data_IF_681535157165
#
_entry.id   IF_681535157165
#
_cell.length_a   1.000
_cell.length_b   1.000
_cell.length_c   1.000
_cell.angle_alpha   90.00
_cell.angle_beta   90.00
_cell.angle_gamma   90.00
#
_symmetry.space_group_name_H-M   'P 1'
#
loop_
_entity.id
_entity.type
_entity.pdbx_description
1 polymer ?
#
# COMPACT_ATOMS: atom_id res chain seq x y z
N UNK A 1 2.45 3.30 -10.53
CA UNK A 1 3.27 2.27 -11.80
C UNK A 1 4.67 2.28 -10.85
N UNK A 2 5.38 1.62 -10.35
CA UNK A 2 6.89 1.45 -10.41
C UNK A 2 7.30 0.13 -10.71
N UNK A 3 8.54 -0.13 -12.13
CA UNK A 3 8.44 -1.57 -13.12
C UNK A 3 9.09 -2.16 -12.30
N UNK A 4 8.86 -3.29 -12.10
CA UNK A 4 9.52 -4.81 -11.45
C UNK A 4 10.83 -5.22 -12.34
N UNK A 5 11.69 -5.90 -11.33
CA UNK A 5 12.90 -5.83 -11.80
C UNK A 5 13.25 -7.11 -12.13
N UNK A 6 14.09 -7.80 -12.98
CA UNK A 6 13.98 -9.51 -13.41
C UNK A 6 15.09 -9.77 -12.75
N UNK A 7 14.88 -10.80 -12.63
CA UNK A 7 16.48 -12.02 -11.98
C UNK A 7 16.33 -13.09 -13.24
N UNK A 8 17.30 -13.69 -13.31
CA UNK A 8 18.54 -14.28 -13.64
C UNK A 8 18.68 -15.39 -13.90
N UNK A 9 19.45 -15.57 -14.56
CA UNK A 9 20.28 -16.80 -14.94
C UNK A 9 20.19 -18.19 -14.73
N UNK A 10 19.95 -19.02 -15.47
CA UNK A 10 19.45 -20.39 -15.76
C UNK A 10 21.17 -21.18 -15.18
N UNK A 11 21.22 -21.46 -13.75
CA UNK A 11 22.37 -22.31 -13.81
C UNK A 11 22.29 -23.73 -14.64
N UNK A 12 23.49 -24.37 -14.91
CA UNK A 12 23.30 -25.42 -15.61
C UNK A 12 24.02 -26.65 -13.90
N UNK A 13 23.51 -27.34 -13.99
CA UNK A 13 23.98 -28.88 -13.00
C UNK A 13 24.07 -30.42 -13.92
N UNK A 14 25.76 -30.42 -13.17
CA UNK A 14 26.37 -31.70 -14.49
C UNK A 14 25.72 -33.02 -13.44
N UNK A 15 25.50 -34.22 -14.49
CA UNK A 15 25.14 -35.32 -14.01
C UNK A 15 26.40 -36.24 -13.90
N UNK A 16 26.74 -36.82 -13.14
CA UNK A 16 27.91 -37.50 -12.88
C UNK A 16 28.00 -38.90 -13.99
N UNK A 17 28.74 -39.46 -14.36
CA UNK A 17 28.93 -40.74 -15.31
C UNK A 17 28.66 -42.07 -14.28
N UNK A 18 27.85 -43.00 -14.25
CA UNK A 18 27.82 -44.37 -14.07
C UNK A 18 28.81 -45.24 -14.65
N UNK A 19 29.95 -46.00 -14.45
CA UNK A 19 30.72 -47.12 -15.16
C UNK A 19 30.10 -48.18 -15.11
N UNK A 20 30.12 -48.50 -16.56
CA UNK A 20 29.61 -50.47 -16.91
C UNK A 20 30.92 -51.14 -16.77
N UNK A 21 30.80 -51.75 -16.16
CA UNK A 21 32.13 -53.05 -15.78
C UNK A 21 31.85 -53.82 -16.90
N UNK A 22 32.48 -53.89 -17.81
CA UNK A 22 32.74 -55.31 -18.63
C UNK A 22 33.17 -56.46 -18.52
N UNK A 23 32.44 -57.50 -18.04
CA UNK A 23 33.48 -58.96 -17.50
C UNK A 23 33.55 -59.33 -19.14
N UNK A 24 34.57 -60.27 -19.25
CA UNK A 24 35.23 -60.18 -20.43
C UNK A 24 36.00 -61.78 -19.56
N UNK A 25 35.34 -62.70 -20.11
CA UNK A 25 35.63 -64.23 -20.10
C UNK A 25 36.97 -64.93 -20.85
N UNK A 26 37.53 -64.95 -21.29
CA UNK A 26 39.05 -65.47 -21.64
C UNK A 26 38.76 -67.23 -21.45
N UNK A 27 38.55 -67.65 -22.45
CA UNK A 27 39.19 -68.97 -22.82
C UNK A 27 39.68 -69.39 -23.48
N UNK A 28 41.14 -69.84 -22.44
CA UNK A 28 42.53 -69.99 -22.92
C UNK A 28 43.06 -71.25 -23.33
N UNK A 29 42.88 -72.01 -23.88
CA UNK A 29 43.09 -73.59 -24.31
C UNK A 29 44.54 -73.66 -25.23
N UNK A 30 45.59 -74.54 -24.17
CA UNK A 30 46.64 -74.44 -24.60
C UNK A 30 46.95 -76.06 -24.13
N UNK A 31 46.93 -76.34 -25.81
CA UNK A 31 48.00 -77.76 -26.10
C UNK A 31 48.69 -78.39 -25.43
N UNK A 32 48.60 -79.71 -25.17
CA UNK A 32 49.46 -80.82 -24.94
C UNK A 32 49.52 -81.81 -25.77
N UNK A 33 50.16 -82.08 -27.00
CA UNK A 33 51.28 -82.97 -27.53
C UNK A 33 51.90 -82.83 -28.45
N UNK A 34 53.46 -83.31 -28.06
CA UNK A 34 54.08 -83.45 -29.51
C UNK A 34 55.16 -84.80 -30.17
N UNK A 35 55.87 -84.47 -30.85
CA UNK A 35 56.74 -85.58 -31.29
C UNK A 35 57.36 -86.97 -30.65
N UNK A 36 57.48 -88.20 -31.31
CA UNK A 36 58.06 -88.34 -32.77
C UNK A 36 57.12 -89.73 -33.17
N UNK A 37 58.19 -90.73 -34.15
CA UNK A 37 58.72 -90.60 -35.31
C UNK A 37 59.06 -91.48 -36.14
N UNK A 38 59.38 -91.36 -37.30
CA UNK A 38 60.24 -92.46 -37.93
C UNK A 38 59.72 -94.00 -37.86
N UNK A 39 59.44 -94.72 -39.19
CA UNK A 39 59.86 -95.71 -40.16
C UNK A 39 59.63 -97.34 -39.69
N UNK A 40 58.86 -97.51 -40.79
CA UNK A 40 59.16 -98.94 -41.61
C UNK A 40 59.15 -100.80 -40.92
N UNK A 41 57.87 -101.36 -41.00
CA UNK A 41 57.75 -102.43 -41.91
C UNK A 41 58.29 -103.63 -41.37
N UNK A 42 58.02 -104.93 -40.64
CA UNK A 42 57.27 -106.02 -41.17
C UNK A 42 56.94 -106.80 -40.51
N UNK A 43 55.72 -107.80 -41.18
CA UNK A 43 55.58 -109.20 -40.62
C UNK A 43 55.17 -109.41 -39.26
N UNK A 44 53.87 -109.21 -38.54
CA UNK A 44 53.18 -110.48 -38.34
C UNK A 44 53.64 -111.67 -37.41
N UNK A 45 53.41 -111.62 -35.67
CA UNK A 45 52.68 -112.75 -35.33
C UNK A 45 51.93 -112.66 -34.29
N UNK A 46 50.68 -113.35 -34.41
CA UNK A 46 49.30 -113.36 -33.82
C UNK A 46 49.34 -112.90 -32.24
N UNK A 47 48.24 -111.34 -32.32
CA UNK A 47 47.12 -111.86 -32.01
C UNK A 47 46.45 -112.28 -31.04
N UNK A 48 46.83 -112.39 -30.00
CA UNK A 48 45.72 -113.11 -28.62
C UNK A 48 46.23 -112.27 -27.30
N UNK A 49 46.64 -112.11 -27.13
CA UNK A 49 46.93 -111.30 -25.72
C UNK A 49 46.79 -109.84 -25.69
N UNK A 50 46.84 -109.18 -26.72
CA UNK A 50 46.82 -107.69 -26.60
C UNK A 50 45.40 -107.18 -26.36
N UNK A 51 44.08 -108.20 -27.32
CA UNK A 51 42.82 -108.56 -27.16
C UNK A 51 42.41 -108.29 -25.09
N UNK A 52 43.03 -109.27 -24.40
CA UNK A 52 42.37 -109.08 -23.19
C UNK A 52 42.92 -107.78 -22.47
N UNK A 53 44.23 -107.39 -22.22
CA UNK A 53 44.62 -105.74 -21.82
C UNK A 53 43.62 -104.67 -22.48
N UNK A 54 43.75 -104.87 -23.64
CA UNK A 54 42.87 -103.59 -23.91
C UNK A 54 41.33 -103.97 -24.04
N UNK A 55 40.77 -105.12 -23.47
CA UNK A 55 39.35 -105.06 -22.90
C UNK A 55 39.43 -104.75 -21.48
N UNK A 56 40.27 -105.24 -20.63
CA UNK A 56 40.28 -104.81 -18.96
C UNK A 56 40.68 -103.10 -18.59
N UNK A 57 41.89 -102.53 -20.01
CA UNK A 57 41.74 -101.00 -19.79
C UNK A 57 40.35 -100.39 -20.77
N UNK A 58 39.64 -100.87 -21.23
CA UNK A 58 38.53 -100.43 -21.63
C UNK A 58 37.35 -100.79 -20.97
N UNK A 59 37.22 -101.42 -19.89
CA UNK A 59 36.45 -101.64 -18.91
C UNK A 59 37.05 -100.62 -17.78
N UNK A 60 38.01 -100.38 -17.14
CA UNK A 60 38.79 -99.34 -16.53
C UNK A 60 38.64 -98.11 -17.39
N UNK A 61 38.67 -97.75 -18.07
CA UNK A 61 38.20 -96.40 -18.89
C UNK A 61 36.15 -96.27 -18.88
N UNK A 62 35.52 -97.40 -19.04
CA UNK A 62 34.16 -97.11 -18.75
C UNK A 62 34.08 -96.74 -17.50
N UNK A 63 34.52 -97.58 -16.52
CA UNK A 63 34.21 -97.30 -14.91
C UNK A 63 35.03 -95.86 -14.38
N UNK A 64 35.53 -95.28 -15.41
CA UNK A 64 36.56 -94.12 -14.95
C UNK A 64 35.59 -93.16 -15.74
N UNK A 65 34.78 -93.33 -16.94
CA UNK A 65 34.95 -92.40 -17.66
C UNK A 65 33.21 -92.26 -16.81
N UNK A 66 32.41 -93.40 -16.03
CA UNK A 66 30.79 -93.32 -15.51
C UNK A 66 31.07 -92.83 -14.53
N UNK A 67 32.49 -92.65 -13.54
CA UNK A 67 32.70 -91.85 -12.43
C UNK A 67 33.02 -90.91 -12.74
N UNK A 68 33.54 -90.11 -13.70
CA UNK A 68 33.70 -88.77 -14.25
C UNK A 68 32.28 -88.09 -14.50
N UNK A 69 31.41 -88.98 -15.54
CA UNK A 69 30.09 -88.66 -15.14
C UNK A 69 29.77 -88.31 -14.43
N UNK A 70 29.89 -89.22 -13.22
CA UNK A 70 29.17 -89.23 -12.02
C UNK A 70 29.51 -87.95 -11.12
N UNK A 71 30.91 -87.57 -11.15
CA UNK A 71 31.38 -86.49 -10.72
C UNK A 71 30.94 -85.13 -11.13
N UNK A 72 30.57 -84.97 -12.40
CA UNK A 72 30.37 -83.98 -12.78
C UNK A 72 28.54 -83.54 -12.95
N UNK A 73 27.97 -84.57 -13.19
CA UNK A 73 26.51 -84.51 -12.91
C UNK A 73 26.14 -84.04 -10.73
N UNK A 74 26.94 -84.56 -10.09
CA UNK A 74 27.04 -84.15 -8.78
C UNK A 74 27.30 -82.83 -9.08
N UNK A 75 28.33 -82.22 -9.09
CA UNK A 75 29.13 -81.06 -9.19
C UNK A 75 27.75 -80.05 -10.15
N UNK A 76 27.44 -80.40 -10.94
CA UNK A 76 26.07 -79.25 -12.01
C UNK A 76 24.79 -79.47 -10.98
N UNK A 77 24.29 -80.88 -9.99
CA UNK A 77 23.44 -80.51 -9.37
C UNK A 77 23.80 -79.82 -8.10
N UNK A 78 25.10 -79.90 -7.46
CA UNK A 78 25.27 -78.58 -6.34
C UNK A 78 25.12 -77.18 -6.43
N UNK A 79 25.80 -76.93 -8.16
CA UNK A 79 25.71 -75.75 -8.76
C UNK A 79 24.20 -75.30 -8.87
N UNK A 80 23.53 -76.04 -9.48
CA UNK A 80 22.16 -75.89 -9.84
C UNK A 80 21.44 -75.56 -8.33
N UNK A 81 21.21 -76.23 -7.23
CA UNK A 81 20.93 -76.10 -5.85
C UNK A 81 21.24 -74.87 -5.24
N UNK A 82 23.09 -74.41 -5.41
CA UNK A 82 23.42 -73.12 -5.00
C UNK A 82 22.55 -71.89 -5.58
N UNK A 83 22.66 -72.33 -6.70
CA UNK A 83 22.16 -71.03 -7.99
C UNK A 83 20.37 -70.66 -7.15
N UNK A 84 19.94 -71.94 -7.18
CA UNK A 84 18.40 -72.42 -6.66
C UNK A 84 17.79 -71.24 -4.97
N UNK A 85 19.49 -71.09 -4.50
CA UNK A 85 18.87 -70.49 -3.07
C UNK A 85 19.80 -69.43 -3.30
N UNK A 86 20.75 -69.04 -4.17
CA UNK A 86 20.71 -67.62 -4.34
C UNK A 86 19.91 -66.95 -5.12
N UNK A 87 19.52 -67.11 -6.26
CA UNK A 87 17.75 -66.51 -6.92
C UNK A 87 16.54 -66.61 -5.59
N UNK A 88 16.52 -67.53 -4.68
CA UNK A 88 15.12 -67.15 -4.02
C UNK A 88 15.53 -66.27 -2.61
N UNK A 89 16.87 -66.49 -2.90
CA UNK A 89 17.33 -64.59 -1.58
C UNK A 89 17.83 -63.65 -2.73
N UNK A 90 17.91 -63.61 -3.83
CA UNK A 90 17.48 -62.29 -4.20
C UNK A 90 15.96 -61.73 -4.73
N UNK A 91 15.57 -62.83 -4.78
CA UNK A 91 13.57 -62.57 -5.34
C UNK A 91 13.10 -62.28 -3.80
N UNK A 92 13.04 -62.42 -2.58
CA UNK A 92 12.97 -61.89 -1.35
C UNK A 92 14.02 -60.64 -1.09
N UNK A 93 14.71 -60.23 -1.29
CA UNK A 93 15.57 -59.09 -0.94
C UNK A 93 14.72 -58.09 -2.20
N UNK A 94 14.99 -58.64 -3.74
CA UNK A 94 13.72 -57.52 -4.60
C UNK A 94 12.20 -56.81 -3.83
N UNK A 95 11.68 -58.62 -3.43
CA UNK A 95 10.20 -58.50 -2.88
C UNK A 95 10.01 -57.28 -1.75
N UNK A 96 11.17 -57.26 -0.40
CA UNK A 96 10.96 -56.36 0.41
C UNK A 96 11.68 -54.98 -0.06
N UNK A 97 12.93 -54.49 -1.23
CA UNK A 97 12.90 -53.51 -1.67
C UNK A 97 11.96 -53.43 -2.40
N UNK A 98 10.84 -53.94 -3.14
CA UNK A 98 9.89 -53.01 -3.34
C UNK A 98 8.86 -52.49 -2.48
N UNK A 99 8.33 -53.45 -1.66
CA UNK A 99 7.92 -53.24 -0.43
C UNK A 99 8.37 -51.60 0.00
N UNK A 100 9.53 -51.32 0.59
CA UNK A 100 10.07 -50.23 0.85
C UNK A 100 9.84 -48.78 0.09
N UNK A 101 10.12 -49.23 -1.06
CA UNK A 101 9.65 -48.15 -2.38
C UNK A 101 8.05 -47.80 -2.35
N UNK A 102 7.59 -49.09 -1.85
CA UNK A 102 5.95 -48.71 -2.42
C UNK A 102 5.57 -47.70 -1.12
N UNK A 103 6.59 -48.20 0.61
CA UNK A 103 6.24 -47.50 1.68
C UNK A 103 6.63 -46.15 1.58
N UNK A 104 8.01 -45.72 1.01
CA UNK A 104 8.37 -44.29 0.80
C UNK A 104 7.88 -43.66 -0.13
N UNK A 105 7.30 -43.93 -1.05
CA UNK A 105 6.32 -43.04 -2.29
C UNK A 105 5.32 -42.87 -1.25
N UNK A 106 4.53 -43.77 -0.53
CA UNK A 106 3.14 -43.13 0.35
C UNK A 106 3.56 -42.10 1.49
N UNK A 107 4.32 -41.87 2.08
CA UNK A 107 5.15 -41.36 2.84
C UNK A 107 5.23 -39.97 2.17
N UNK A 108 5.95 -40.06 0.94
CA UNK A 108 6.40 -38.66 0.15
C UNK A 108 5.03 -38.15 0.22
N UNK A 109 4.38 -38.82 -0.68
CA UNK A 109 2.66 -37.87 -1.05
C UNK A 109 1.97 -37.90 0.08
N UNK A 110 1.70 -38.39 0.86
CA UNK A 110 1.37 -38.04 2.61
C UNK A 110 1.58 -36.54 2.97
N UNK A 111 3.23 -36.53 2.62
CA UNK A 111 3.52 -35.32 2.98
C UNK A 111 3.50 -34.04 2.03
N UNK A 112 3.82 -34.30 1.40
CA UNK A 112 3.38 -32.85 -0.25
C UNK A 112 1.71 -32.85 0.00
N UNK A 113 0.77 -33.85 0.60
CA UNK A 113 -0.72 -33.21 0.73
C UNK A 113 -0.92 -32.41 2.13
N UNK A 114 0.25 -33.01 3.54
CA UNK A 114 0.16 -32.13 4.16
C UNK A 114 0.30 -30.62 3.84
N UNK A 115 1.64 -30.51 3.37
CA UNK A 115 2.36 -29.38 3.17
C UNK A 115 1.00 -28.65 2.19
N UNK A 116 0.50 -29.02 1.19
CA UNK A 116 -0.35 -28.14 0.13
C UNK A 116 -1.71 -28.14 1.02
N UNK A 117 -1.88 -28.55 1.73
CA UNK A 117 -3.03 -28.63 2.74
C UNK A 117 -3.02 -27.56 3.46
N UNK A 118 -1.64 -27.09 4.56
CA UNK A 118 -1.27 -25.95 5.17
C UNK A 118 -1.23 -24.48 4.35
N UNK A 119 -0.13 -24.43 3.25
CA UNK A 119 -0.69 -23.56 2.21
C UNK A 119 -1.47 -22.55 1.87
N UNK A 120 -2.75 -23.71 1.39
CA UNK A 120 -4.21 -23.77 1.05
C UNK A 120 -5.01 -22.74 2.19
N UNK A 121 -5.04 -23.71 3.36
CA UNK A 121 -5.67 -22.56 4.01
C UNK A 121 -4.71 -21.39 5.13
N UNK A 122 -3.80 -21.40 4.26
CA UNK A 122 -2.63 -20.12 4.57
C UNK A 122 -3.03 -19.02 3.34
N UNK A 123 -3.39 -19.45 2.17
CA UNK A 123 -3.84 -18.70 1.04
C UNK A 123 -5.44 -18.36 1.12
N UNK A 124 -6.20 -18.98 1.73
CA UNK A 124 -7.52 -19.08 1.98
C UNK A 124 -7.88 -17.44 3.23
N UNK A 125 -7.06 -17.82 4.53
CA UNK A 125 -7.03 -16.69 5.48
C UNK A 125 -6.25 -15.51 4.44
N UNK A 126 -5.50 -15.00 3.73
CA UNK A 126 -5.21 -14.46 2.89
C UNK A 126 -5.94 -13.68 2.11
N UNK A 127 -6.68 -14.36 1.06
CA UNK A 127 -7.56 -14.40 0.30
C UNK A 127 -8.98 -13.27 1.55
N UNK A 128 -9.18 -13.88 1.94
CA UNK A 128 -10.43 -13.63 3.25
C UNK A 128 -10.16 -12.09 3.90
N UNK A 129 -8.45 -11.68 4.68
CA UNK A 129 -8.10 -10.34 4.80
C UNK A 129 -8.15 -9.53 3.67
N UNK A 130 -7.57 -10.06 2.62
CA UNK A 130 -7.76 -8.64 1.35
C UNK A 130 -9.23 -8.33 1.40
N UNK A 131 -10.19 -9.39 0.91
CA UNK A 131 -11.50 -8.80 1.00
C UNK A 131 -12.01 -8.02 1.91
N UNK A 132 -11.43 -8.26 3.36
CA UNK A 132 -12.11 -7.29 3.94
C UNK A 132 -11.48 -6.02 4.35
N UNK A 133 -10.21 -5.89 3.59
CA UNK A 133 -9.93 -4.60 2.69
C UNK A 133 -10.33 -3.69 2.01
N UNK A 134 -10.37 -4.82 0.57
CA UNK A 134 -10.91 -3.70 -0.33
C UNK A 134 -12.89 -3.47 -0.11
N UNK A 135 -13.35 -4.22 0.88
CA UNK A 135 -14.32 -3.40 1.38
C UNK A 135 -14.49 -2.52 1.95
N UNK A 136 -13.93 -2.14 3.28
CA UNK A 136 -13.49 -1.19 3.76
C UNK A 136 -12.53 -0.02 2.95
N UNK A 137 -12.23 -0.40 1.74
CA UNK A 137 -11.89 0.73 1.26
C UNK A 137 -12.61 1.30 0.08
N UNK A 138 -13.74 0.52 -0.54
CA UNK A 138 -15.56 0.37 -1.21
C UNK A 138 -15.87 1.47 -0.53
N UNK A 139 -16.43 0.96 1.26
CA UNK A 139 -17.52 2.05 1.88
C UNK A 139 -16.42 3.62 2.36
N UNK A 140 -14.88 3.90 2.07
CA UNK A 140 -14.03 5.18 2.79
C UNK A 140 -14.20 5.64 0.92
N UNK A 141 -14.53 4.93 -0.14
CA UNK A 141 -14.87 5.90 -1.56
C UNK A 141 -16.09 6.24 -1.65
N UNK A 142 -17.05 5.27 -1.45
CA UNK A 142 -18.57 5.44 -1.20
C UNK A 142 -19.34 6.84 -0.26
N UNK A 143 -18.25 6.74 0.32
CA UNK A 143 -18.45 7.95 1.67
C UNK A 143 -17.59 9.43 1.56
N UNK A 144 -16.61 8.99 0.59
CA UNK A 144 -16.14 10.67 -0.04
C UNK A 144 -17.22 11.20 -1.01
N UNK A 145 -17.11 10.26 -2.16
CA UNK A 145 -18.02 10.47 -3.17
C UNK A 145 -19.59 10.99 -2.87
N UNK A 146 -20.09 10.29 -1.83
CA UNK A 146 -21.39 10.67 -1.03
C UNK A 146 -21.12 12.06 -0.45
N UNK A 147 -19.98 12.85 -0.04
CA UNK A 147 -19.40 13.85 0.83
C UNK A 147 -19.27 15.18 -0.42
N UNK A 148 -18.65 14.52 -1.41
CA UNK A 148 -18.47 15.44 -2.72
C UNK A 148 -19.60 15.52 -3.18
N UNK A 149 -20.17 14.91 -3.06
CA UNK A 149 -21.63 15.21 -4.20
C UNK A 149 -22.50 16.00 -3.01
N UNK A 150 -22.62 15.60 -1.56
CA UNK A 150 -23.40 16.43 -0.98
C UNK A 150 -22.81 18.10 -1.21
N UNK A 151 -21.53 17.85 -0.91
CA UNK A 151 -20.68 19.63 -0.75
C UNK A 151 -21.33 20.29 -2.20
N UNK A 152 -21.03 19.47 -3.09
CA UNK A 152 -21.57 19.89 -4.68
C UNK A 152 -23.10 20.16 -4.64
N UNK A 153 -23.82 19.49 -4.20
CA UNK A 153 -25.60 19.86 -3.59
C UNK A 153 -25.40 21.00 -2.96
N UNK A 154 -24.91 21.34 -1.67
CA UNK A 154 -24.99 22.23 -0.62
C UNK A 154 -24.07 24.08 -1.43
N UNK A 155 -23.60 23.38 -2.56
CA UNK A 155 -22.71 24.63 -3.23
C UNK A 155 -23.78 25.26 -4.41
N UNK A 156 -24.84 23.95 -5.01
CA UNK A 156 -25.80 23.89 -6.35
C UNK A 156 -27.12 24.83 -5.69
N UNK A 157 -27.17 24.53 -3.74
CA UNK A 157 -28.21 25.48 -3.17
C UNK A 157 -27.80 27.14 -3.08
N UNK A 158 -28.44 27.61 -3.76
CA UNK A 158 -28.55 29.37 -2.89
C UNK A 158 -28.29 29.26 -2.15
N UNK A 159 -27.52 29.93 -1.57
CA UNK A 159 -26.92 29.60 0.15
C UNK A 159 -27.59 30.50 0.46
N UNK A 160 -27.90 30.51 1.82
CA UNK A 160 -28.61 31.06 3.33
C UNK A 160 -27.84 32.68 3.20
N UNK A 161 -26.48 32.54 2.69
CA UNK A 161 -25.66 33.94 2.53
C UNK A 161 -26.23 34.61 1.24
N UNK A 162 -26.22 34.23 0.17
CA UNK A 162 -26.92 34.83 -1.07
C UNK A 162 -28.40 34.94 -1.37
N UNK A 163 -28.92 34.46 0.15
CA UNK A 163 -30.91 34.83 0.15
C UNK A 163 -30.55 35.85 1.01
N UNK A 164 -30.07 35.75 2.63
CA UNK A 164 -29.81 37.06 2.93
C UNK A 164 -29.14 38.51 2.56
N UNK A 165 -28.29 38.01 1.39
CA UNK A 165 -27.57 38.94 0.27
C UNK A 165 -28.69 40.02 -0.69
N UNK A 166 -29.56 38.89 -1.09
CA UNK A 166 -30.85 39.69 -2.26
C UNK A 166 -31.80 40.38 -1.32
N UNK A 167 -31.96 39.76 0.25
CA UNK A 167 -32.71 40.65 0.77
C UNK A 167 -32.20 41.90 1.56
N UNK A 168 -31.07 41.65 2.18
CA UNK A 168 -30.15 42.81 2.14
C UNK A 168 -29.97 43.69 1.23
N UNK A 169 -29.78 43.92 0.20
CA UNK A 169 -29.65 44.79 -1.19
C UNK A 169 -31.10 45.44 -1.47
N UNK A 170 -32.07 44.98 -0.76
CA UNK A 170 -33.74 45.64 -0.98
C UNK A 170 -33.87 46.69 0.16
N UNK A 171 -34.16 45.90 1.47
CA UNK A 171 -34.48 46.98 2.48
C UNK A 171 -33.63 48.28 2.88
N UNK A 172 -32.80 47.55 3.54
CA UNK A 172 -31.58 48.28 4.00
C UNK A 172 -30.69 49.30 3.18
N UNK A 173 -30.70 48.97 2.12
CA UNK A 173 -30.21 50.17 0.91
C UNK A 173 -31.10 50.46 0.63
N UNK A 174 -32.43 50.55 0.73
CA UNK A 174 -33.84 51.51 0.40
C UNK A 174 -33.71 52.44 1.66
N UNK A 175 -33.84 52.17 2.69
CA UNK A 175 -33.50 53.29 3.57
C UNK A 175 -32.49 54.07 3.84
N UNK A 176 -30.93 53.14 3.59
CA UNK A 176 -30.20 54.29 3.47
C UNK A 176 -30.32 54.95 2.41
N UNK A 177 -30.61 55.10 1.07
CA UNK A 177 -30.75 56.03 0.21
C UNK A 177 -32.07 57.17 0.84
N UNK A 178 -33.40 56.46 0.82
CA UNK A 178 -34.11 57.82 1.93
C UNK A 178 -33.49 58.13 2.82
N UNK A 179 -32.67 57.80 3.74
CA UNK A 179 -31.73 58.70 4.82
C UNK A 179 -31.17 59.40 3.98
N UNK A 180 -30.24 59.76 3.06
CA UNK A 180 -29.33 60.17 2.54
C UNK A 180 -29.79 61.63 1.64
N UNK A 181 -31.32 60.90 1.19
CA UNK A 181 -32.21 61.69 -0.27
C UNK A 181 -32.73 62.85 0.82
N UNK A 182 -33.18 62.48 2.20
CA UNK A 182 -34.05 63.50 3.12
C UNK A 182 -33.02 64.71 3.71
N UNK A 183 -31.73 64.23 4.07
CA UNK A 183 -30.51 64.69 4.25
C UNK A 183 -29.93 66.41 3.27
N UNK A 184 -30.06 65.60 2.70
CA UNK A 184 -29.22 66.75 1.45
C UNK A 184 -30.69 67.37 0.66
N UNK A 185 -31.77 67.09 1.03
CA UNK A 185 -32.83 67.82 0.11
C UNK A 185 -33.10 67.51 -1.24
N UNK A 186 -32.25 66.24 -1.79
CA UNK A 186 -31.92 66.07 -2.90
C UNK A 186 -32.72 65.69 -3.86
N UNK A 187 -33.38 66.41 -5.23
CA UNK A 187 -34.32 66.11 -6.31
C UNK A 187 -33.81 64.94 -6.86
N UNK A 188 -32.39 63.90 -6.33
CA UNK A 188 -31.83 63.16 -7.64
C UNK A 188 -31.39 61.84 -6.97
N UNK A 189 -31.96 60.50 -6.76
CA UNK A 189 -32.20 59.78 -6.57
C UNK A 189 -30.67 59.21 -6.79
N UNK A 190 -30.06 59.31 -8.09
CA UNK A 190 -29.00 59.23 -8.23
C UNK A 190 -27.55 58.88 -7.53
N UNK A 191 -27.54 60.58 -7.00
CA UNK A 191 -26.73 60.59 -6.42
C UNK A 191 -26.72 60.25 -4.70
N UNK A 192 -27.88 59.68 -3.98
CA UNK A 192 -28.38 58.85 -3.20
C UNK A 192 -27.69 57.62 -2.95
N UNK A 193 -28.15 56.80 -4.04
CA UNK A 193 -27.56 55.63 -4.78
C UNK A 193 -26.08 55.34 -5.06
N UNK A 194 -25.56 56.36 -5.93
CA UNK A 194 -23.92 56.62 -5.58
C UNK A 194 -23.12 56.60 -4.13
N UNK A 195 -23.96 57.65 -3.50
CA UNK A 195 -23.04 57.38 -1.90
C UNK A 195 -23.06 56.38 -1.20
N UNK A 196 -24.43 55.86 -1.59
CA UNK A 196 -24.51 54.28 -0.48
C UNK A 196 -24.10 53.28 -1.18
N UNK A 197 -23.99 53.16 -2.31
CA UNK A 197 -22.78 52.75 -3.06
C UNK A 197 -21.21 52.41 -2.63
N UNK A 198 -21.27 53.57 -2.72
CA UNK A 198 -19.36 53.97 -1.86
C UNK A 198 -19.15 53.63 -0.95
N UNK A 199 -20.27 53.86 0.26
CA UNK A 199 -20.23 53.65 1.78
C UNK A 199 -20.33 52.03 1.98
N UNK A 200 -20.79 51.31 0.75
CA UNK A 200 -21.06 49.85 0.97
C UNK A 200 -19.38 49.33 0.16
N UNK A 201 -19.10 49.44 -0.27
CA UNK A 201 -17.71 49.41 -1.01
C UNK A 201 -16.79 49.18 -0.46
N UNK A 202 -17.07 50.59 0.59
CA UNK A 202 -16.07 50.94 1.76
C UNK A 202 -15.17 50.27 2.89
N UNK A 203 -17.18 49.74 3.27
CA UNK A 203 -16.92 48.93 4.45
C UNK A 203 -16.50 47.35 3.84
N UNK A 204 -17.02 46.84 2.68
CA UNK A 204 -16.93 45.57 1.91
C UNK A 204 -15.25 45.59 2.16
N UNK A 205 -14.41 46.61 1.50
CA UNK A 205 -12.73 46.83 1.15
C UNK A 205 -12.28 46.33 3.04
N UNK A 206 -12.50 47.38 4.08
CA UNK A 206 -12.26 47.32 5.33
C UNK A 206 -12.43 46.12 5.83
N UNK A 207 -13.42 46.01 6.00
CA UNK A 207 -13.71 44.26 6.59
C UNK A 207 -12.87 43.12 5.84
N UNK A 208 -12.94 43.27 4.31
CA UNK A 208 -12.10 42.00 3.39
C UNK A 208 -10.53 42.29 3.92
N UNK A 209 -10.20 43.35 4.34
CA UNK A 209 -8.45 43.44 4.98
C UNK A 209 -8.48 43.37 6.17
N UNK A 210 -9.26 43.38 6.86
CA UNK A 210 -9.50 42.63 8.58
C UNK A 210 -9.37 41.38 8.44
N UNK A 211 -10.35 40.70 8.14
CA UNK A 211 -10.21 39.21 7.74
C UNK A 211 -9.12 38.42 7.58
N UNK A 212 -8.21 39.44 6.56
CA UNK A 212 -6.61 39.31 6.03
C UNK A 212 -5.93 38.97 7.49
N UNK A 213 -5.85 40.21 7.91
CA UNK A 213 -5.03 40.39 9.22
C UNK A 213 -5.25 39.51 10.38
N UNK A 214 -6.82 39.02 10.64
CA UNK A 214 -7.56 37.70 11.44
C UNK A 214 -6.59 36.80 11.02
N UNK A 215 -7.00 36.07 9.92
CA UNK A 215 -6.39 35.15 9.13
C UNK A 215 -5.32 35.03 9.73
N UNK A 216 -4.46 36.03 8.97
CA UNK A 216 -2.84 35.92 9.25
C UNK A 216 -2.31 36.02 10.88
N UNK A 217 -3.06 36.80 11.89
CA UNK A 217 -3.08 36.45 13.44
C UNK A 217 -2.98 34.85 13.99
N UNK A 218 -4.44 34.34 13.07
CA UNK A 218 -4.57 33.12 13.81
C UNK A 218 -3.68 32.06 13.01
N UNK A 219 -2.74 32.17 12.29
CA UNK A 219 -1.96 31.09 11.15
C UNK A 219 -0.56 31.18 12.71
N UNK A 220 -0.06 32.69 12.86
CA UNK A 220 0.74 32.69 13.63
C UNK A 220 0.31 32.16 15.38
N UNK A 221 -0.75 32.40 15.64
CA UNK A 221 -1.14 31.86 16.94
C UNK A 221 -1.00 30.23 16.99
N UNK A 222 -1.64 29.67 15.21
CA UNK A 222 -1.42 28.50 15.37
C UNK A 222 -0.32 27.43 15.55
N UNK A 223 0.42 28.42 14.86
CA UNK A 223 1.84 28.04 14.25
C UNK A 223 2.73 28.01 15.93
N UNK A 224 2.38 29.21 16.81
CA UNK A 224 2.87 29.42 18.02
C UNK A 224 2.58 28.16 18.93
N UNK A 225 1.03 27.40 19.01
CA UNK A 225 0.72 26.57 20.01
C UNK A 225 1.07 25.41 19.35
N UNK A 226 1.75 25.35 17.80
CA UNK A 226 1.99 23.52 17.72
C UNK A 226 3.19 23.43 18.19
N UNK A 227 4.16 24.54 18.21
CA UNK A 227 5.60 25.15 18.41
C UNK A 227 5.89 24.24 20.25
N UNK A 228 4.63 25.36 20.82
CA UNK A 228 5.41 25.80 22.10
C UNK A 228 4.15 24.84 23.19
N UNK A 229 3.33 25.04 22.82
CA UNK A 229 2.12 24.19 23.08
C UNK A 229 2.29 23.17 24.47
N UNK A 230 3.43 22.16 23.84
CA UNK A 230 3.56 20.65 24.76
C UNK A 230 4.43 21.49 25.89
N UNK A 231 5.06 22.39 26.03
CA UNK A 231 6.17 22.90 26.91
C UNK A 231 5.21 24.19 27.54
N UNK A 232 4.40 24.34 27.27
CA UNK A 232 3.18 25.60 27.68
C UNK A 232 2.69 24.00 28.66
N UNK A 233 1.70 23.46 28.32
CA UNK A 233 0.88 22.62 28.93
C UNK A 233 1.72 21.74 29.66
N UNK A 234 3.09 21.06 29.82
CA UNK A 234 3.59 20.78 30.58
C UNK A 234 3.42 21.45 31.81
N UNK A 235 4.30 22.84 31.90
CA UNK A 235 4.72 23.74 32.93
C UNK A 235 3.07 24.21 33.69
N UNK A 236 2.11 24.65 32.84
CA UNK A 236 0.95 24.64 33.27
C UNK A 236 0.54 23.46 34.36
N UNK A 237 0.95 22.34 33.93
CA UNK A 237 0.37 20.86 34.99
C UNK A 237 0.97 21.21 36.00
N UNK A 238 2.47 21.53 36.24
CA UNK A 238 3.41 20.87 37.03
C UNK A 238 3.09 22.42 38.43
N UNK A 239 2.38 23.77 37.54
CA UNK A 239 2.01 24.45 38.48
C UNK A 239 0.96 24.73 38.76
N UNK A 240 0.08 23.84 38.24
CA UNK A 240 -1.82 23.24 39.17
C UNK A 240 -1.38 22.34 39.86
N UNK A 241 -0.09 21.04 40.37
CA UNK A 241 0.35 20.67 41.26
C UNK A 241 1.03 21.53 42.51
N UNK A 242 1.03 22.48 42.94
CA UNK A 242 2.01 23.21 43.65
C UNK A 242 0.28 24.79 43.82
N UNK A 243 -0.38 24.22 43.49
CA UNK A 243 -1.59 25.41 44.44
C UNK A 243 -1.16 27.01 43.92
N UNK A 244 -0.61 27.32 42.95
CA UNK A 244 -0.46 28.95 42.99
C UNK A 244 -1.01 29.06 41.94
N UNK A 245 -1.75 30.73 41.90
CA UNK A 245 -2.50 31.67 41.14
C UNK A 245 -1.91 31.52 39.79
N UNK A 246 -2.54 30.90 38.58
CA UNK A 246 -2.04 30.62 37.01
C UNK A 246 -2.49 31.76 35.96
N UNK A 247 -2.28 33.10 36.74
CA UNK A 247 -1.77 33.65 35.85
C UNK A 247 -0.12 34.03 35.12
N UNK A 248 -0.49 33.33 33.58
CA UNK A 248 0.33 33.58 32.82
C UNK A 248 0.72 33.86 31.22
N UNK A 249 1.10 35.08 31.46
CA UNK A 249 0.92 36.14 30.21
C UNK A 249 2.07 35.38 28.80
N UNK A 250 1.45 34.93 28.17
CA UNK A 250 2.01 34.26 26.80
C UNK A 250 2.20 35.41 25.84
N UNK A 251 3.38 35.04 25.19
CA UNK A 251 3.59 37.08 24.35
C UNK A 251 4.00 35.95 22.70
N UNK A 252 3.05 36.12 22.08
CA UNK A 252 2.57 35.65 20.88
C UNK A 252 3.66 36.33 19.78
N UNK A 253 4.38 35.98 19.16
CA UNK A 253 4.82 37.02 17.95
C UNK A 253 4.51 37.07 16.74
N UNK A 254 3.54 38.21 16.70
CA UNK A 254 2.66 38.36 15.54
C UNK A 254 3.58 39.10 14.47
N UNK A 255 3.49 38.16 13.12
CA UNK A 255 4.40 38.55 11.97
C UNK A 255 3.39 38.67 10.65
N UNK A 256 3.89 39.90 9.77
CA UNK A 256 2.85 40.38 9.01
C UNK A 256 2.77 39.97 7.75
N UNK A 257 3.55 38.72 7.50
CA UNK A 257 3.80 38.56 6.35
C UNK A 257 3.09 36.82 6.13
N UNK A 258 2.64 36.15 7.35
CA UNK A 258 1.24 34.99 7.70
C UNK A 258 2.30 33.65 7.34
N UNK A 259 2.72 32.75 8.36
CA UNK A 259 3.17 31.33 8.10
C UNK A 259 1.95 30.85 6.92
N UNK A 260 3.44 30.02 6.55
CA UNK A 260 2.19 28.83 5.74
C UNK A 260 1.45 28.17 6.64
N UNK A 261 -0.05 27.11 6.50
CA UNK A 261 -0.79 26.58 7.23
C UNK A 261 -1.71 25.60 6.47
N UNK A 262 -2.00 25.00 7.24
CA UNK A 262 -2.91 23.87 6.43
C UNK A 262 -4.40 24.60 5.63
N UNK A 263 -4.42 24.51 4.75
CA UNK A 263 -6.27 24.58 4.15
C UNK A 263 -7.66 24.07 5.14
N UNK A 264 -7.32 23.00 5.43
CA UNK A 264 -8.25 22.31 6.16
C UNK A 264 -8.65 22.74 7.55
N UNK A 265 -7.86 23.06 8.14
CA UNK A 265 -7.73 23.88 9.75
C UNK A 265 -8.21 25.46 9.32
N UNK A 266 -7.97 26.33 8.35
CA UNK A 266 -8.09 27.94 7.81
C UNK A 266 -9.62 27.97 7.52
N UNK A 267 -10.08 26.51 7.20
CA UNK A 267 -11.45 26.53 5.96
C UNK A 267 -12.20 26.22 7.49
N UNK A 268 -12.15 25.58 8.31
CA UNK A 268 -12.79 25.25 9.82
C UNK A 268 -12.49 26.38 10.43
N UNK A 269 -11.43 27.40 10.50
CA UNK A 269 -11.82 28.95 11.13
C UNK A 269 -12.89 29.62 10.59
N UNK A 270 -12.50 30.01 9.33
CA UNK A 270 -13.37 30.38 8.24
C UNK A 270 -14.74 30.25 8.52
N UNK A 271 -15.14 29.04 8.17
CA UNK A 271 -16.64 28.28 8.56
C UNK A 271 -16.86 29.14 10.08
N UNK A 272 -16.23 28.80 11.15
CA UNK A 272 -16.82 28.63 12.85
C UNK A 272 -16.75 30.84 12.79
N UNK A 273 -15.85 31.41 11.70
CA UNK A 273 -16.01 32.78 11.72
C UNK A 273 -17.31 33.05 11.50
N UNK A 274 -17.77 32.65 9.84
CA UNK A 274 -19.12 32.89 9.53
C UNK A 274 -20.18 32.69 10.15
N UNK A 275 -20.30 31.90 10.59
CA UNK A 275 -21.33 31.29 11.43
C UNK A 275 -21.65 31.87 12.95
N UNK A 276 -20.30 32.78 13.37
CA UNK A 276 -20.13 33.66 14.88
C UNK A 276 -20.65 35.38 14.21
N UNK A 277 -20.35 35.51 12.51
CA UNK A 277 -20.88 36.74 12.41
C UNK A 277 -22.12 37.32 12.64
N UNK A 278 -23.09 36.80 13.22
CA UNK A 278 -24.50 37.75 13.89
C UNK A 278 -24.27 38.00 15.46
N UNK A 279 -23.19 37.48 16.19
CA UNK A 279 -22.56 37.78 17.23
C UNK A 279 -21.40 38.69 17.43
N UNK A 280 -20.71 39.20 15.97
CA UNK A 280 -19.18 39.86 15.99
C UNK A 280 -19.77 41.37 16.42
N UNK A 281 -19.20 41.96 17.31
CA UNK A 281 -19.09 43.47 18.01
C UNK A 281 -18.60 43.96 17.05
N UNK A 282 -19.92 44.74 15.86
CA UNK A 282 -19.38 45.34 15.06
C UNK A 282 -18.71 46.81 15.55
N UNK A 283 -19.47 47.50 16.89
CA UNK A 283 -19.21 48.78 17.49
C UNK A 283 -17.74 48.91 17.38
N UNK A 284 -16.68 47.91 17.37
CA UNK A 284 -15.13 48.07 17.41
C UNK A 284 -14.72 48.32 15.76
N UNK A 285 -15.12 48.46 15.16
CA UNK A 285 -15.14 48.64 13.82
C UNK A 285 -15.62 49.99 13.25
N UNK A 286 -16.27 50.83 13.64
CA UNK A 286 -17.56 51.78 13.04
C UNK A 286 -16.52 52.92 13.31
N UNK A 287 -15.67 53.39 14.05
CA UNK A 287 -14.73 54.70 13.74
C UNK A 287 -13.71 54.31 12.78
N UNK A 288 -13.22 53.49 12.44
CA UNK A 288 -11.96 53.12 11.54
C UNK A 288 -12.98 52.99 10.04
N UNK A 289 -14.06 52.50 9.93
CA UNK A 289 -14.91 52.77 8.72
C UNK A 289 -15.61 54.46 8.55
N UNK A 290 -15.86 54.59 9.25
CA UNK A 290 -16.21 55.74 9.09
C UNK A 290 -15.27 57.04 8.62
N UNK A 291 -13.69 56.86 9.45
CA UNK A 291 -13.15 57.80 9.13
C UNK A 291 -11.95 57.31 7.94
N UNK A 292 -12.43 56.20 6.95
CA UNK A 292 -12.39 55.35 5.69
C UNK A 292 -12.94 56.02 5.11
N UNK A 293 -14.68 55.83 4.99
CA UNK A 293 -15.20 56.89 4.20
C UNK A 293 -15.33 58.56 4.13
N UNK A 294 -15.05 59.11 4.98
CA UNK A 294 -14.88 59.98 5.11
C UNK A 294 -13.03 60.96 4.10
N UNK A 295 -12.26 59.97 4.35
CA UNK A 295 -10.90 60.33 3.87
C UNK A 295 -11.27 59.75 2.08
N UNK A 296 -11.55 58.76 1.86
CA UNK A 296 -12.20 58.38 0.75
C UNK A 296 -13.18 59.62 -0.19
N UNK A 297 -13.94 59.84 0.58
CA UNK A 297 -14.83 61.07 -0.14
C UNK A 297 -14.21 62.06 -0.76
N UNK A 298 -13.20 62.72 0.56
CA UNK A 298 -12.19 63.91 0.77
C UNK A 298 -11.33 63.48 -1.02
N UNK A 299 -10.44 62.47 -0.83
CA UNK A 299 -9.73 61.90 -2.25
C UNK A 299 -10.35 61.96 -3.42
N UNK A 300 -11.29 61.72 -3.22
CA UNK A 300 -12.78 61.62 -4.83
C UNK A 300 -13.13 62.53 -5.14
N UNK A 301 -13.25 64.09 -4.20
CA UNK A 301 -13.46 65.22 -4.65
C UNK A 301 -12.63 65.56 -5.63
N UNK A 302 -10.90 65.76 -4.69
CA UNK A 302 -10.21 66.13 -5.97
C UNK A 302 -10.02 65.71 -7.11
N UNK A 303 -10.78 64.57 -7.52
CA UNK A 303 -11.04 64.05 -9.45
C UNK A 303 -11.64 64.36 -9.95
N UNK A 304 -13.02 63.94 -9.32
CA UNK A 304 -14.12 64.26 -10.22
C UNK A 304 -15.45 65.20 -9.16
N UNK A 305 -16.99 65.56 -9.83
CA UNK A 305 -17.81 66.29 -9.90
C UNK A 305 -18.99 65.53 -9.07
N UNK A 306 -18.54 65.17 -7.60
CA UNK A 306 -19.51 64.26 -6.60
C UNK A 306 -19.95 65.66 -5.82
N UNK A 307 -21.10 66.34 -5.56
CA UNK A 307 -21.85 66.67 -4.95
C UNK A 307 -21.99 66.28 -3.46
N UNK A 308 -22.07 65.40 -3.22
CA UNK A 308 -22.38 65.03 -1.94
C UNK A 308 -21.23 64.97 -1.38
N UNK A 309 -20.81 65.27 0.25
CA UNK A 309 -19.43 64.95 0.74
C UNK A 309 -20.54 64.48 2.34
N UNK A 310 -20.39 63.44 2.32
CA UNK A 310 -21.16 62.25 3.76
C UNK A 310 -20.14 63.14 5.10
N UNK A 311 -21.43 63.82 5.65
CA UNK A 311 -20.89 64.10 7.23
C UNK A 311 -20.45 62.93 7.76
N UNK A 312 -19.72 63.52 9.53
CA UNK A 312 -20.19 62.25 10.40
C UNK A 312 -21.79 62.22 10.93
N UNK A 313 -22.17 63.22 11.00
CA UNK A 313 -23.81 63.14 11.45
C UNK A 313 -24.58 62.07 10.31
N UNK A 314 -24.75 62.10 9.03
CA UNK A 314 -24.81 61.07 8.35
C UNK A 314 -24.46 60.02 8.42
N UNK A 315 -23.26 59.57 8.56
CA UNK A 315 -22.98 58.59 8.83
C UNK A 315 -23.26 57.93 10.43
N UNK A 316 -23.19 58.77 11.30
CA UNK A 316 -24.15 58.65 12.43
C UNK A 316 -25.40 57.94 12.42
N UNK A 317 -26.21 58.35 11.00
CA UNK A 317 -27.94 58.07 11.41
C UNK A 317 -27.63 56.71 10.19
N UNK A 318 -26.75 56.43 9.30
CA UNK A 318 -26.64 55.78 8.88
C UNK A 318 -25.82 54.22 9.77
N UNK A 319 -25.77 54.39 11.13
CA UNK A 319 -24.75 53.56 12.16
C UNK A 319 -25.63 51.74 11.88
N UNK A 320 -26.96 51.60 11.27
CA UNK A 320 -27.35 50.42 11.84
C UNK A 320 -27.29 50.07 10.40
N UNK A 321 -27.54 50.93 9.49
CA UNK A 321 -26.56 50.23 7.80
C UNK A 321 -25.39 49.79 7.84
N UNK A 322 -24.72 50.39 8.83
CA UNK A 322 -22.93 50.20 8.66
C UNK A 322 -22.68 48.85 9.42
N UNK A 323 -23.79 48.65 10.37
CA UNK A 323 -23.64 47.47 10.98
C UNK A 323 -24.01 46.56 10.32
N UNK A 324 -25.28 46.34 9.32
CA UNK A 324 -25.60 45.33 8.97
C UNK A 324 -24.56 44.81 7.90
N UNK A 325 -24.00 46.00 6.95
CA UNK A 325 -22.93 46.05 5.80
C UNK A 325 -21.48 45.42 6.17
N UNK A 326 -21.38 45.31 7.45
CA UNK A 326 -20.15 44.22 8.53
C UNK A 326 -20.25 42.93 8.67
N UNK A 327 -21.74 42.53 9.28
CA UNK A 327 -22.28 41.35 9.60
C UNK A 327 -22.23 40.69 8.05
N UNK A 328 -22.81 41.22 7.36
CA UNK A 328 -23.08 40.82 5.69
C UNK A 328 -21.74 40.10 5.41
N UNK A 329 -20.98 41.51 5.22
CA UNK A 329 -19.25 41.05 4.61
C UNK A 329 -18.50 39.56 5.55
N UNK A 330 -18.74 40.13 6.85
CA UNK A 330 -18.11 38.88 7.79
C UNK A 330 -18.89 37.19 7.68
N UNK A 331 -19.91 37.55 6.59
CA UNK A 331 -20.93 36.22 6.51
C UNK A 331 -20.48 35.83 4.95
N UNK A 332 -19.86 36.68 4.14
CA UNK A 332 -19.30 36.24 3.06
C UNK A 332 -18.15 35.67 3.46
N UNK A 333 -17.48 34.23 3.15
CA UNK A 333 -16.63 34.12 2.89
C UNK A 333 -16.22 33.44 1.32
N UNK A 334 -15.32 33.81 1.12
CA UNK A 334 -14.79 33.38 -0.26
C UNK A 334 -14.26 32.28 -0.10
N UNK A 335 -14.85 31.29 -0.68
CA UNK A 335 -14.11 29.81 -0.69
C UNK A 335 -13.55 29.72 -2.25
#
# INVERSE_FOLDING_TARGET
MPPWSSPSQYGSVELPLLRYHSFSISLSFSTILGRSGLEQAVFAVHTLHVSQLRWINCLICMAGQSISILIALLSIFILHRSFEVELRQCQRELETKESEIEELKKRSSEEELRLCKIDLETKKREIESLKKRMAQYGDRRTRQDQRDVEDTLSLNRQSKVEQDFKDFVSEDRIDACIKITEEYKEKSDINAKRLTCMVFETVYEYVLATKGDMTNAFKEISKFVVENGPGIGHHYFERLKTRKEPVFNIKIPLRSSGSEYSRDVLDGLLLSVKESAPKVNTDIFMKGIKDKILRLAQERMGKRSCKLMPTMWLLNHLDDYLKECIKLKWRMVKS
#
